data_IF_664202093763
#
_entry.id   IF_664202093763
#
_cell.length_a   1.000
_cell.length_b   1.000
_cell.length_c   1.000
_cell.angle_alpha   90.00
_cell.angle_beta   90.00
_cell.angle_gamma   90.00
#
_symmetry.space_group_name_H-M   'P 1'
#
loop_
_entity.id
_entity.type
_entity.pdbx_description
1 polymer ?
#
# COMPACT_ATOMS: atom_id res chain seq x y z
N UNK A 1 21.46 -28.91 -12.49
CA UNK A 1 21.51 -28.25 -10.84
C UNK A 1 21.21 -27.22 -11.14
N UNK A 2 19.77 -27.00 -10.40
CA UNK A 2 19.31 -25.56 -10.38
C UNK A 2 20.37 -24.04 -10.36
N UNK A 3 20.58 -23.14 -10.41
CA UNK A 3 21.60 -22.26 -10.79
C UNK A 3 20.90 -21.18 -9.45
N UNK A 4 21.38 -21.22 -8.10
CA UNK A 4 21.59 -20.61 -6.89
C UNK A 4 20.68 -18.90 -7.30
N UNK A 5 19.25 -19.28 -6.55
CA UNK A 5 18.46 -17.95 -6.72
C UNK A 5 19.54 -16.34 -6.27
N UNK A 6 20.20 -15.80 -7.24
CA UNK A 6 20.80 -14.21 -7.28
C UNK A 6 19.91 -13.25 -6.72
N UNK A 7 20.23 -13.28 -5.50
CA UNK A 7 19.14 -11.19 -5.24
C UNK A 7 19.96 -10.59 -6.07
N UNK A 8 19.19 -9.77 -7.35
CA UNK A 8 19.48 -9.10 -7.57
C UNK A 8 18.54 -7.99 -7.75
N UNK A 9 19.07 -6.79 -7.72
CA UNK A 9 17.61 -5.70 -8.12
C UNK A 9 17.09 -5.93 -9.35
N UNK A 10 17.30 -6.66 -10.41
CA UNK A 10 16.48 -7.12 -11.68
C UNK A 10 16.09 -8.20 -11.12
N UNK A 11 16.46 -9.44 -10.37
CA UNK A 11 15.73 -10.32 -9.95
C UNK A 11 14.65 -9.89 -8.95
N UNK A 12 14.77 -9.17 -8.18
CA UNK A 12 13.47 -9.08 -7.21
C UNK A 12 12.80 -8.22 -7.66
N UNK A 13 12.57 -7.45 -8.88
CA UNK A 13 11.72 -6.23 -9.58
C UNK A 13 10.57 -7.34 -10.50
N UNK A 14 11.47 -8.24 -11.00
CA UNK A 14 10.90 -9.38 -11.83
C UNK A 14 10.23 -9.84 -11.41
N UNK A 15 10.05 -11.00 -10.29
CA UNK A 15 9.92 -11.20 -9.20
C UNK A 15 8.55 -10.97 -8.11
N UNK A 16 8.68 -9.56 -7.73
CA UNK A 16 7.64 -8.69 -7.16
C UNK A 16 6.48 -9.10 -7.55
N UNK A 17 5.56 -9.21 -6.19
CA UNK A 17 4.62 -9.98 -6.02
C UNK A 17 3.41 -8.83 -5.49
N UNK A 18 2.28 -8.69 -6.60
CA UNK A 18 1.78 -7.68 -6.37
C UNK A 18 0.86 -7.50 -4.94
N UNK A 19 1.03 -9.22 -4.48
CA UNK A 19 0.07 -9.29 -2.77
C UNK A 19 0.69 -8.68 -2.09
N UNK A 20 1.71 -7.57 -1.84
CA UNK A 20 2.31 -6.87 -0.87
C UNK A 20 1.75 -5.37 -0.36
N UNK A 21 0.72 -5.09 -1.51
CA UNK A 21 -0.26 -3.97 -1.13
C UNK A 21 -1.33 -4.72 -0.51
N UNK A 22 -1.11 -5.80 -0.58
CA UNK A 22 -2.29 -6.37 0.67
C UNK A 22 -2.08 -5.80 2.09
N UNK A 23 -0.42 -6.06 2.69
CA UNK A 23 -0.45 -4.94 3.93
C UNK A 23 -0.37 -4.02 3.94
N UNK A 24 -0.30 -2.95 2.62
CA UNK A 24 -0.68 -1.58 2.60
C UNK A 24 -1.93 -1.74 3.37
N UNK A 25 -3.06 -1.87 2.32
CA UNK A 25 -4.20 -1.87 2.44
C UNK A 25 -5.12 -2.45 4.01
N UNK A 26 -4.61 -3.14 4.90
CA UNK A 26 -4.43 -3.79 5.55
C UNK A 26 -4.05 -2.82 6.68
N UNK A 27 -3.01 -2.49 6.87
CA UNK A 27 -2.47 -1.07 7.66
C UNK A 27 -3.18 -0.31 7.52
N UNK A 28 -3.39 0.61 6.49
CA UNK A 28 -4.43 1.97 6.06
C UNK A 28 -5.89 1.63 6.75
N UNK A 29 -6.29 0.59 7.38
CA UNK A 29 -7.92 0.58 7.56
C UNK A 29 -7.78 0.79 8.80
N UNK A 30 -6.50 0.09 9.65
CA UNK A 30 -6.50 0.59 11.05
C UNK A 30 -7.07 1.58 11.44
N UNK A 31 -6.31 2.97 11.06
CA UNK A 31 -7.01 4.13 11.68
C UNK A 31 -8.35 4.14 11.39
N UNK A 32 -8.97 4.25 10.14
CA UNK A 32 -10.73 3.89 10.20
C UNK A 32 -11.33 3.37 10.97
N UNK A 33 -11.04 1.87 11.46
CA UNK A 33 -11.38 0.95 12.32
C UNK A 33 -11.63 1.85 13.52
N UNK A 34 -10.77 2.35 13.92
CA UNK A 34 -10.32 3.11 15.47
C UNK A 34 -10.84 4.45 15.42
N UNK A 35 -11.88 4.72 14.17
CA UNK A 35 -12.09 6.52 14.54
C UNK A 35 -13.62 5.88 15.23
N UNK A 36 -14.07 4.87 15.58
CA UNK A 36 -15.11 4.48 16.77
C UNK A 36 -14.75 4.70 18.00
N UNK A 37 -13.70 4.31 18.16
CA UNK A 37 -12.90 4.74 19.64
C UNK A 37 -12.59 5.92 19.95
N UNK A 38 -13.24 6.29 21.23
CA UNK A 38 -12.96 7.11 21.59
C UNK A 38 -11.99 7.02 22.60
N UNK A 39 -10.82 7.73 22.35
CA UNK A 39 -9.48 7.48 22.89
C UNK A 39 -8.63 8.65 23.10
N UNK A 40 -8.28 8.83 23.44
CA UNK A 40 -6.62 10.31 23.49
C UNK A 40 -5.36 9.72 22.41
N UNK A 41 -5.43 8.51 22.56
CA UNK A 41 -4.42 7.84 21.94
C UNK A 41 -4.66 7.55 20.45
N UNK A 42 -5.91 7.46 20.16
CA UNK A 42 -6.45 7.00 18.96
C UNK A 42 -5.96 7.53 17.96
N UNK A 43 -5.94 9.00 18.04
CA UNK A 43 -5.46 10.35 16.94
C UNK A 43 -3.74 10.09 16.75
N UNK A 44 -3.27 9.77 17.69
CA UNK A 44 -1.54 9.69 17.44
C UNK A 44 -1.10 8.54 16.77
N UNK A 45 -1.74 7.53 17.33
CA UNK A 45 -1.42 6.23 16.98
C UNK A 45 -2.38 6.08 15.18
N UNK A 46 -3.71 6.39 14.73
CA UNK A 46 -4.06 6.63 13.90
C UNK A 46 -3.00 7.04 12.58
N UNK A 47 -2.30 8.37 13.33
CA UNK A 47 -1.13 9.21 12.36
C UNK A 47 -0.26 7.97 11.75
N UNK A 48 0.40 7.38 12.95
CA UNK A 48 1.58 6.77 12.62
C UNK A 48 1.52 4.98 11.69
N UNK A 49 0.30 4.75 11.84
CA UNK A 49 -0.30 3.93 10.86
C UNK A 49 -0.62 4.23 9.27
N UNK A 50 -0.67 5.48 9.31
CA UNK A 50 -1.28 6.30 8.17
C UNK A 50 0.17 6.40 7.36
N UNK A 51 0.87 7.08 7.82
CA UNK A 51 2.36 7.52 7.92
C UNK A 51 2.71 6.36 7.74
N UNK A 52 2.98 5.01 8.41
CA UNK A 52 4.05 3.88 8.07
C UNK A 52 3.08 3.55 6.62
N UNK A 53 2.32 3.21 6.25
CA UNK A 53 1.34 2.99 5.38
C UNK A 53 1.58 2.98 4.12
N UNK A 54 1.98 4.80 4.05
CA UNK A 54 2.12 5.51 2.79
C UNK A 54 3.22 5.06 2.64
N UNK A 55 4.43 5.27 3.29
CA UNK A 55 5.72 5.07 3.26
C UNK A 55 6.30 3.34 2.52
N UNK A 56 5.18 2.69 3.12
CA UNK A 56 5.75 1.39 2.31
C UNK A 56 4.44 1.19 1.03
N UNK A 57 3.79 1.95 1.17
CA UNK A 57 2.87 1.98 -0.30
C UNK A 57 4.01 2.68 -1.42
N UNK A 58 5.01 3.83 -1.24
CA UNK A 58 5.86 4.33 -1.88
C UNK A 58 6.99 3.55 -2.51
N UNK A 59 7.15 2.97 -1.26
CA UNK A 59 8.49 2.15 -1.49
C UNK A 59 8.18 1.07 -2.59
N UNK A 60 6.93 -0.27 -2.12
CA UNK A 60 6.37 -0.90 -3.33
C UNK A 60 6.24 -0.39 -4.34
N UNK A 61 5.86 0.99 -4.47
CA UNK A 61 5.27 1.26 -6.18
C UNK A 61 6.87 1.55 -6.89
N UNK A 62 8.19 1.74 -6.17
CA UNK A 62 9.20 1.49 -7.05
C UNK A 62 9.62 0.12 -7.62
N UNK A 63 9.61 -0.67 -7.27
CA UNK A 63 9.40 -2.18 -7.45
C UNK A 63 8.63 -2.77 -8.72
N UNK A 64 6.99 -2.16 -8.47
CA UNK A 64 6.16 -2.48 -9.22
C UNK A 64 5.79 -1.82 -10.43
N UNK A 65 6.09 -0.72 -10.67
CA UNK A 65 6.18 0.11 -11.65
C UNK A 65 7.31 -0.06 -12.60
N UNK A 66 8.79 -0.35 -11.88
CA UNK A 66 9.65 -0.61 -12.74
C UNK A 66 9.14 -2.22 -13.18
N UNK A 67 8.52 -3.22 -12.33
CA UNK A 67 8.47 -4.19 -13.04
C UNK A 67 7.28 -4.38 -14.28
N UNK A 68 6.31 -3.60 -14.12
CA UNK A 68 5.12 -3.04 -15.00
C UNK A 68 5.75 -2.77 -16.25
N UNK A 69 6.81 -1.76 -16.32
CA UNK A 69 7.46 -1.00 -17.46
C UNK A 69 8.84 -2.19 -18.00
N UNK A 70 9.44 -3.15 -17.39
CA UNK A 70 10.45 -3.17 -17.63
C UNK A 70 9.97 -5.22 -18.09
N UNK A 71 9.26 -5.98 -17.56
CA UNK A 71 8.80 -6.66 -17.59
C UNK A 71 7.07 -7.56 -17.79
N UNK A 72 6.65 -6.87 -18.86
CA UNK A 72 5.55 -6.69 -18.81
C UNK A 72 4.79 -8.84 -19.12
N UNK A 73 5.77 -9.48 -19.31
CA UNK A 73 5.59 -10.65 -19.40
C UNK A 73 4.80 -11.07 -18.21
N UNK A 74 6.03 -10.82 -16.86
CA UNK A 74 5.88 -11.31 -15.95
C UNK A 74 4.87 -10.91 -15.19
N UNK A 75 3.74 -9.44 -15.64
CA UNK A 75 2.71 -9.18 -14.87
C UNK A 75 1.50 -9.39 -15.92
N UNK A 76 1.32 -10.31 -16.82
CA UNK A 76 0.90 -10.53 -17.35
C UNK A 76 0.68 -11.83 -17.14
N UNK A 77 1.51 -12.69 -16.56
CA UNK A 77 1.51 -13.95 -15.51
C UNK A 77 0.96 -13.80 -14.57
N UNK A 78 0.93 -12.74 -13.86
CA UNK A 78 0.67 -12.85 -12.25
C UNK A 78 -0.82 -12.26 -12.85
N UNK A 79 -1.31 -11.54 -13.42
CA UNK A 79 -2.55 -10.83 -13.71
C UNK A 79 -3.61 -12.31 -14.06
N UNK A 80 -2.90 -13.00 -15.05
CA UNK A 80 -3.69 -14.57 -15.32
C UNK A 80 -3.37 -15.81 -14.33
N UNK A 81 -2.75 -15.51 -13.26
CA UNK A 81 -2.95 -16.46 -12.21
C UNK A 81 -4.23 -16.16 -11.13
N UNK A 82 -4.47 -17.76 -10.87
CA UNK A 82 -5.97 -17.80 -10.36
C UNK A 82 -5.59 -17.12 -8.85
N UNK A 83 -4.98 -17.06 -8.04
CA UNK A 83 -4.62 -16.80 -7.15
C UNK A 83 -4.37 -15.40 -6.21
N UNK A 84 -3.39 -14.29 -7.49
CA UNK A 84 -2.21 -13.70 -7.50
C UNK A 84 -3.36 -12.57 -8.10
N UNK A 85 -4.02 -12.57 -9.06
CA UNK A 85 -4.94 -11.34 -9.88
C UNK A 85 -6.07 -10.86 -9.32
N UNK A 86 -6.46 -11.84 -8.14
CA UNK A 86 -7.06 -10.78 -6.71
C UNK A 86 -6.77 -10.15 -5.86
N UNK A 87 -5.07 -10.08 -5.83
CA UNK A 87 -4.67 -9.03 -4.91
C UNK A 87 -4.02 -7.94 -5.79
N UNK A 88 -4.41 -7.58 -7.18
CA UNK A 88 -4.24 -6.54 -8.04
C UNK A 88 -5.18 -5.56 -7.58
N UNK A 89 -6.43 -5.57 -6.88
CA UNK A 89 -7.18 -4.55 -6.45
C UNK A 89 -6.30 -4.01 -4.94
N UNK A 90 -5.80 -4.59 -4.24
CA UNK A 90 -5.12 -4.09 -3.22
C UNK A 90 -4.68 -2.60 -3.40
N UNK A 91 -3.82 -2.04 -4.41
CA UNK A 91 -2.96 -1.05 -4.45
C UNK A 91 -4.21 0.21 -4.87
N UNK A 92 -5.44 0.16 -5.79
CA UNK A 92 -6.24 1.17 -5.95
C UNK A 92 -6.78 1.25 -4.45
N UNK A 93 -7.67 0.20 -3.30
CA UNK A 93 -7.85 0.03 -2.67
C UNK A 93 -7.16 0.78 -1.31
N UNK A 94 -5.94 1.04 -1.22
CA UNK A 94 -5.32 1.34 -0.43
C UNK A 94 -5.15 2.59 -1.09
N UNK A 95 -5.20 3.42 -1.94
CA UNK A 95 -5.69 4.57 -2.12
C UNK A 95 -6.97 4.98 -2.07
N UNK A 96 -7.73 4.84 -1.90
CA UNK A 96 -9.00 4.98 -1.88
C UNK A 96 -9.36 4.99 -0.30
N UNK A 97 -8.23 4.14 0.44
CA UNK A 97 -8.25 3.97 1.87
C UNK A 97 -7.78 5.48 2.62
N UNK A 98 -6.39 5.43 1.60
CA UNK A 98 -5.49 7.08 2.11
C UNK A 98 -6.33 8.36 1.87
N UNK A 99 -7.34 7.91 0.78
CA UNK A 99 -8.54 9.28 0.80
C UNK A 99 -9.40 9.45 2.17
N UNK A 100 -9.97 8.43 2.26
CA UNK A 100 -10.74 8.32 3.35
C UNK A 100 -10.40 8.48 4.61
N UNK A 101 -8.93 8.22 4.90
CA UNK A 101 -8.25 8.62 6.21
C UNK A 101 -7.79 9.86 6.32
N UNK A 102 -7.70 10.84 5.01
CA UNK A 102 -7.30 12.41 4.77
C UNK A 102 -8.74 12.88 5.42
N UNK A 103 -9.82 12.20 4.78
CA UNK A 103 -11.25 13.09 4.94
C UNK A 103 -11.66 12.91 6.45
N UNK A 104 -11.38 11.89 7.09
CA UNK A 104 -11.26 11.70 8.62
C UNK A 104 -10.87 12.02 9.80
N UNK A 105 -9.70 12.29 9.15
CA UNK A 105 -8.50 12.65 10.55
C UNK A 105 -7.62 14.08 9.79
N UNK A 106 -8.41 14.93 8.78
CA UNK A 106 -8.13 16.18 8.43
C UNK A 106 -7.18 17.12 9.04
N UNK A 107 -7.52 17.31 10.39
CA UNK A 107 -6.76 18.16 11.51
C UNK A 107 -5.11 17.39 12.13
N UNK A 108 -5.12 15.87 11.55
CA UNK A 108 -3.37 15.89 11.80
C UNK A 108 -3.13 15.83 10.18
N UNK A 109 -3.80 16.33 9.13
CA UNK A 109 -2.58 16.70 7.93
C UNK A 109 -2.81 18.05 7.42
N UNK A 110 -3.91 18.55 7.83
CA UNK A 110 -4.19 19.91 7.00
C UNK A 110 -4.21 20.66 8.88
N UNK A 111 -3.87 22.00 8.32
CA UNK A 111 -3.55 23.35 9.35
C UNK A 111 -5.57 23.52 9.60
N UNK A 112 -5.39 23.99 10.08
CA UNK A 112 -6.81 24.69 10.77
C UNK A 112 -7.86 25.23 9.84
N UNK A 113 -6.89 26.31 9.00
CA UNK A 113 -7.41 26.93 7.67
C UNK A 113 -7.52 26.39 6.72
N UNK A 114 -7.32 25.34 6.46
CA UNK A 114 -7.20 24.31 5.21
C UNK A 114 -7.94 23.10 5.49
N UNK A 115 -8.17 22.95 6.91
CA UNK A 115 -9.52 21.48 7.39
C UNK A 115 -11.17 22.19 6.72
N UNK A 116 -11.67 21.45 5.91
CA UNK A 116 -13.16 21.08 6.15
C UNK A 116 -14.06 21.66 6.89
N UNK A 117 -13.92 21.90 8.33
CA UNK A 117 -14.43 22.08 9.28
C UNK A 117 -14.38 23.27 10.41
#
# INVERSE_FOLDING_TARGET
MAEPFKLTPSSLTEHFNPAWFAAVMGTAVIPLALSFVKASWVQPFAFACVLFSVLVFLLFMIPWTAKFFLYPASVRKDFNHPIASNFFPTMPIALILFALNLMKFQTLFFSKEISLQ
#
